data_IF_392661070387
#
_entry.id   IF_392661070387
#
_cell.length_a   1.000
_cell.length_b   1.000
_cell.length_c   1.000
_cell.angle_alpha   90.00
_cell.angle_beta   90.00
_cell.angle_gamma   90.00
#
_symmetry.space_group_name_H-M   'P 1'
#
loop_
_entity.id
_entity.type
_entity.pdbx_description
1 polymer ?
#
# COMPACT_ATOMS: atom_id res chain seq x y z
N UNK A 1 -22.35 29.90 -1.64
CA UNK A 1 -21.38 28.80 -1.21
C UNK A 1 -21.43 27.27 -1.72
N UNK A 2 -20.13 27.12 -2.43
CA UNK A 2 -20.40 25.55 -2.72
C UNK A 2 -19.77 24.62 -1.72
N UNK A 3 -20.69 23.45 -1.31
CA UNK A 3 -20.50 22.86 -0.27
C UNK A 3 -19.38 21.90 -0.96
N UNK A 4 -18.48 21.81 -0.87
CA UNK A 4 -17.36 20.88 -1.04
C UNK A 4 -17.60 19.67 -0.54
N UNK A 5 -18.37 18.90 -0.49
CA UNK A 5 -19.11 18.00 -0.43
C UNK A 5 -17.41 16.53 -0.20
N UNK A 6 -16.40 17.45 0.76
CA UNK A 6 -15.17 15.97 1.44
C UNK A 6 -16.17 14.73 1.52
N UNK A 7 -16.75 13.78 0.59
CA UNK A 7 -16.28 12.66 0.38
C UNK A 7 -15.53 11.70 1.91
N UNK A 8 -15.81 11.06 2.67
CA UNK A 8 -15.06 10.40 3.30
C UNK A 8 -13.83 9.55 2.37
N UNK A 9 -12.81 9.39 3.03
CA UNK A 9 -11.47 8.83 2.11
C UNK A 9 -12.25 7.06 2.34
N UNK A 10 -12.24 7.22 0.82
CA UNK A 10 -12.85 5.37 0.55
C UNK A 10 -11.87 4.21 0.99
N UNK A 11 -12.04 3.77 2.26
CA UNK A 11 -11.20 3.02 2.60
C UNK A 11 -11.17 1.63 2.22
N UNK A 12 -10.15 1.23 1.18
CA UNK A 12 -9.39 -0.30 0.54
C UNK A 12 -9.22 -1.34 1.04
N UNK A 13 -10.07 -2.35 0.93
CA UNK A 13 -9.44 -3.94 1.54
C UNK A 13 -8.08 -3.69 1.59
N UNK A 14 -7.35 -4.30 2.18
CA UNK A 14 -5.51 -4.69 1.91
C UNK A 14 -4.88 -5.82 1.57
N UNK A 15 -5.67 -6.29 0.09
CA UNK A 15 -5.39 -7.47 -0.52
C UNK A 15 -4.30 -7.31 -1.11
N UNK A 16 -3.61 -8.40 -1.49
CA UNK A 16 -2.48 -8.46 -2.29
C UNK A 16 -2.48 -8.38 -3.30
N UNK A 17 -4.16 -8.23 -4.01
CA UNK A 17 -4.64 -7.88 -5.50
C UNK A 17 -4.49 -6.41 -5.40
N UNK A 18 -5.16 -5.62 -4.25
CA UNK A 18 -4.96 -3.82 -4.78
C UNK A 18 -3.56 -3.77 -4.28
N UNK A 19 -3.11 -4.19 -3.85
CA UNK A 19 -1.21 -3.92 -3.40
C UNK A 19 -0.68 -3.83 -4.63
N UNK A 20 -0.82 -4.89 -5.26
CA UNK A 20 -0.09 -5.36 -6.70
C UNK A 20 -0.49 -4.32 -7.52
N UNK A 21 -1.77 -3.69 -7.59
CA UNK A 21 -2.27 -2.72 -8.43
C UNK A 21 -2.01 -1.86 -7.94
N UNK A 22 -1.95 -1.19 -7.04
CA UNK A 22 -1.45 -0.03 -6.48
C UNK A 22 0.00 0.24 -6.69
N UNK A 23 1.37 -1.06 -6.36
CA UNK A 23 2.55 -1.49 -6.75
C UNK A 23 2.60 -0.97 -8.62
N UNK A 24 1.73 -1.33 -9.07
CA UNK A 24 1.78 -1.37 -11.13
C UNK A 24 1.47 0.35 -11.03
N UNK A 25 0.87 1.69 -10.61
CA UNK A 25 0.63 2.46 -10.59
C UNK A 25 1.86 3.14 -10.47
N UNK A 26 2.48 2.88 -9.02
CA UNK A 26 3.36 3.82 -8.94
C UNK A 26 4.78 2.95 -9.21
N UNK A 27 5.31 1.74 -9.21
CA UNK A 27 6.55 1.56 -9.55
C UNK A 27 6.41 1.34 -11.53
N UNK A 28 7.84 1.51 -11.58
CA UNK A 28 7.87 1.24 -13.41
C UNK A 28 7.23 -0.32 -13.79
N UNK A 29 6.93 -0.58 -14.62
CA UNK A 29 6.32 -1.64 -15.31
C UNK A 29 6.79 -3.20 -14.36
N UNK A 30 7.86 -3.12 -13.74
CA UNK A 30 8.41 -4.57 -13.78
C UNK A 30 8.54 -4.74 -12.05
N UNK A 31 8.43 -3.86 -11.48
CA UNK A 31 8.21 -3.84 -10.08
C UNK A 31 7.24 -4.25 -9.01
N UNK A 32 7.20 -5.03 -9.53
CA UNK A 32 5.99 -5.94 -8.49
C UNK A 32 6.35 -6.21 -6.85
N UNK A 33 5.02 -6.11 -5.78
CA UNK A 33 5.69 -6.95 -4.76
C UNK A 33 5.97 -8.15 -4.81
N UNK A 34 6.96 -8.25 -3.85
CA UNK A 34 7.27 -10.12 -3.40
C UNK A 34 6.54 -10.27 -2.01
N UNK A 35 6.46 -11.60 -2.25
CA UNK A 35 5.72 -12.19 -0.81
C UNK A 35 5.91 -11.30 0.50
N UNK A 36 7.24 -11.11 0.77
CA UNK A 36 7.58 -10.72 1.78
C UNK A 36 7.31 -8.89 2.25
N UNK A 37 7.26 -8.47 1.45
CA UNK A 37 6.63 -7.12 0.79
C UNK A 37 5.14 -6.71 1.59
N UNK A 38 4.12 -7.80 0.91
CA UNK A 38 3.30 -7.53 0.72
C UNK A 38 2.72 -8.19 2.30
N UNK A 39 3.38 -8.86 2.84
CA UNK A 39 2.90 -9.40 4.04
C UNK A 39 3.37 -8.45 5.36
N UNK A 40 4.62 -7.83 4.66
CA UNK A 40 5.15 -6.56 5.75
C UNK A 40 4.02 -5.60 5.34
N UNK A 41 3.35 -5.13 4.17
CA UNK A 41 2.43 -4.26 4.50
C UNK A 41 0.83 -4.30 4.57
N UNK A 42 0.21 -5.97 4.70
CA UNK A 42 -0.45 -6.49 5.50
C UNK A 42 -0.51 -5.94 6.97
N UNK A 43 0.63 -6.75 7.15
CA UNK A 43 0.41 -6.48 9.02
C UNK A 43 0.91 -4.89 9.31
N UNK A 44 1.54 -4.02 8.50
CA UNK A 44 1.70 -2.67 8.60
C UNK A 44 0.45 -2.01 8.54
N UNK A 45 -0.23 -1.76 7.67
CA UNK A 45 -1.64 -1.44 7.02
C UNK A 45 -3.10 -2.08 7.64
N UNK A 46 -2.75 -3.05 8.29
CA UNK A 46 -3.98 -4.04 8.60
C UNK A 46 -5.28 -4.30 7.60
N UNK A 47 -6.33 -4.75 8.11
CA UNK A 47 -7.42 -4.93 7.60
C UNK A 47 -7.81 -3.87 6.00
N UNK A 48 -7.87 -2.79 6.17
CA UNK A 48 -8.31 -1.64 5.45
C UNK A 48 -7.34 -0.55 5.82
N UNK A 49 -7.41 0.54 4.47
CA UNK A 49 -6.71 1.42 4.34
C UNK A 49 -6.96 2.58 3.79
N UNK A 50 -6.69 3.50 3.60
CA UNK A 50 -7.00 4.61 2.36
C UNK A 50 -6.16 4.30 1.17
N UNK A 51 -6.25 4.52 -0.21
CA UNK A 51 -5.53 4.29 -1.19
C UNK A 51 -4.24 5.39 -0.65
N UNK A 52 -4.12 6.47 -0.39
CA UNK A 52 -2.69 6.84 -0.38
C UNK A 52 -2.09 6.60 0.90
N UNK A 53 -2.71 6.17 1.81
CA UNK A 53 -1.78 5.32 2.89
C UNK A 53 -1.32 4.05 2.04
N UNK A 54 -1.86 2.67 1.40
CA UNK A 54 -1.48 2.42 0.74
C UNK A 54 -0.01 2.36 -0.22
N UNK A 55 -0.26 3.75 -0.97
CA UNK A 55 0.71 3.99 -1.68
C UNK A 55 1.82 4.82 -1.19
N UNK A 56 1.71 5.62 -0.28
CA UNK A 56 3.24 5.97 0.64
C UNK A 56 3.65 4.71 1.34
N UNK A 57 2.89 3.69 1.93
CA UNK A 57 3.62 2.47 2.46
C UNK A 57 4.22 1.66 1.62
N UNK A 58 3.62 1.62 0.19
CA UNK A 58 4.50 1.01 -0.90
C UNK A 58 5.71 1.62 -1.01
N UNK A 59 5.72 2.96 -1.20
CA UNK A 59 6.96 3.97 -1.60
C UNK A 59 7.80 3.42 -0.10
N UNK A 60 7.60 3.55 0.78
CA UNK A 60 8.25 3.77 2.38
C UNK A 60 9.03 1.98 2.28
N UNK A 61 8.08 0.86 1.82
CA UNK A 61 8.60 -0.32 2.11
C UNK A 61 9.91 -0.68 0.93
N UNK A 62 10.14 -0.07 -0.51
CA UNK A 62 10.96 -0.26 -1.20
C UNK A 62 12.52 0.75 -0.44
N UNK A 63 11.96 1.57 0.89
CA UNK A 63 13.12 2.02 1.05
C UNK A 63 14.00 1.78 2.64
N UNK A 64 13.09 0.08 2.99
CA UNK A 64 13.17 0.10 4.17
C UNK A 64 14.39 -1.35 3.63
N UNK A 65 15.45 -1.81 4.53
CA UNK A 65 16.23 -2.45 4.60
C UNK A 65 15.55 -3.61 4.60
N UNK A 66 16.09 -4.92 3.59
CA UNK A 66 15.48 -6.12 3.15
C UNK A 66 15.21 -7.14 5.13
N UNK A 67 15.67 -6.94 5.85
CA UNK A 67 16.00 -7.34 6.96
C UNK A 67 14.72 -7.01 7.74
N UNK A 68 14.75 -5.93 8.02
CA UNK A 68 13.21 -5.34 8.67
C UNK A 68 12.26 -5.78 7.64
N UNK A 69 11.92 -5.92 6.54
CA UNK A 69 10.20 -6.76 6.29
C UNK A 69 10.35 -7.96 6.29
N UNK A 70 11.38 -8.79 6.35
CA UNK A 70 11.30 -10.44 6.49
C UNK A 70 11.39 -10.41 8.03
N UNK A 71 11.83 -9.94 8.97
CA UNK A 71 11.87 -9.96 10.24
C UNK A 71 9.99 -10.61 10.71
N UNK A 72 10.12 -11.61 11.53
CA UNK A 72 9.07 -12.14 11.77
C UNK A 72 8.61 -11.58 13.43
#
# INVERSE_FOLDING_TARGET
>A
MSDKVTRAPKLVTVSERNLQNAAVRLLPKHNKLVSPEVDYLRRVLGEKATQREIEEKILQVRKLPWSEIVRE
#
